data_IF_335054427844
#
_entry.id   IF_335054427844
#
_cell.length_a   1.000
_cell.length_b   1.000
_cell.length_c   1.000
_cell.angle_alpha   90.00
_cell.angle_beta   90.00
_cell.angle_gamma   90.00
#
_symmetry.space_group_name_H-M   'P 1'
#
loop_
_entity.id
_entity.type
_entity.pdbx_description
1 polymer ?
#
# COMPACT_ATOMS: atom_id res chain seq x y z
N UNK A 1 -49.37 -39.98 21.12
CA UNK A 1 -48.45 -39.66 20.16
C UNK A 1 -48.30 -38.78 18.78
N UNK A 2 -48.82 -37.86 18.65
CA UNK A 2 -49.11 -37.33 17.44
C UNK A 2 -48.00 -36.00 17.52
N UNK A 3 -47.89 -35.12 18.72
CA UNK A 3 -47.34 -34.00 18.87
C UNK A 3 -45.88 -34.28 18.92
N UNK A 4 -44.94 -35.07 18.85
CA UNK A 4 -43.33 -35.36 18.76
C UNK A 4 -43.19 -35.55 17.39
N UNK A 5 -43.62 -36.08 16.60
CA UNK A 5 -43.14 -36.80 15.29
C UNK A 5 -43.55 -35.00 14.59
N UNK A 6 -44.12 -34.21 14.53
CA UNK A 6 -44.59 -32.92 14.02
C UNK A 6 -42.99 -31.99 14.61
N UNK A 7 -42.57 -32.19 15.75
CA UNK A 7 -41.29 -31.13 16.32
C UNK A 7 -40.01 -31.61 15.62
N UNK A 8 -39.82 -32.78 15.53
CA UNK A 8 -38.95 -33.77 15.00
C UNK A 8 -38.94 -33.27 13.66
N UNK A 9 -39.80 -33.27 12.74
CA UNK A 9 -39.77 -33.00 11.52
C UNK A 9 -39.45 -32.10 11.19
N UNK A 10 -39.99 -30.88 11.66
CA UNK A 10 -39.36 -29.14 11.88
C UNK A 10 -38.01 -28.98 12.53
N UNK A 11 -37.42 -29.14 13.77
CA UNK A 11 -35.95 -29.67 13.60
C UNK A 11 -35.33 -30.12 12.48
N UNK A 12 -35.75 -31.24 11.56
CA UNK A 12 -35.20 -31.86 10.27
C UNK A 12 -35.16 -31.10 9.37
N UNK A 13 -36.15 -30.18 9.52
CA UNK A 13 -35.95 -29.35 7.61
C UNK A 13 -34.89 -27.96 7.88
N UNK A 14 -34.96 -27.84 9.20
CA UNK A 14 -34.15 -26.71 10.09
C UNK A 14 -32.80 -27.08 9.84
N UNK A 15 -32.51 -28.10 10.29
CA UNK A 15 -31.25 -28.89 9.88
C UNK A 15 -30.76 -29.08 8.87
N UNK A 16 -31.53 -29.84 7.74
CA UNK A 16 -31.61 -29.18 6.02
C UNK A 16 -31.10 -27.89 5.34
N UNK A 17 -31.92 -27.25 5.71
CA UNK A 17 -31.87 -25.67 5.30
C UNK A 17 -29.96 -25.05 5.54
N UNK A 18 -29.76 -25.46 6.86
CA UNK A 18 -28.19 -25.53 7.61
C UNK A 18 -27.23 -26.09 6.49
N UNK A 19 -27.43 -27.09 6.33
CA UNK A 19 -26.45 -27.74 5.46
C UNK A 19 -25.97 -27.39 4.49
N UNK A 20 -27.17 -26.54 2.96
CA UNK A 20 -27.01 -26.62 1.90
C UNK A 20 -25.97 -25.35 1.81
N UNK A 21 -25.90 -24.60 2.82
CA UNK A 21 -25.47 -22.97 2.61
C UNK A 21 -23.94 -22.77 2.79
N UNK A 22 -23.23 -23.94 3.16
CA UNK A 22 -21.62 -23.97 3.51
C UNK A 22 -21.25 -24.46 2.58
N UNK A 23 -22.07 -24.93 1.12
CA UNK A 23 -20.43 -25.35 0.03
C UNK A 23 -20.90 -24.32 -1.02
N UNK A 24 -19.73 -23.06 -0.48
CA UNK A 24 -19.51 -22.47 -1.86
C UNK A 24 -18.30 -23.45 -2.67
N UNK A 25 -18.41 -22.90 -4.03
CA UNK A 25 -18.71 -23.63 -5.10
C UNK A 25 -16.71 -23.34 -4.72
N UNK A 26 -15.66 -24.43 -4.63
CA UNK A 26 -14.45 -24.54 -4.49
C UNK A 26 -14.00 -24.93 -5.97
N UNK A 27 -14.36 -24.08 -7.16
CA UNK A 27 -14.13 -23.77 -8.68
C UNK A 27 -12.80 -22.96 -7.87
N UNK A 28 -11.32 -23.57 -8.03
CA UNK A 28 -10.14 -23.31 -8.15
C UNK A 28 -9.89 -21.82 -9.36
N UNK A 29 -10.09 -20.71 -8.62
CA UNK A 29 -10.17 -19.46 -9.37
C UNK A 29 -8.48 -19.49 -9.47
N UNK A 30 -8.15 -18.89 -11.02
CA UNK A 30 -6.38 -18.97 -11.67
C UNK A 30 -6.41 -17.83 -10.64
N UNK A 31 -4.80 -17.40 -10.41
CA UNK A 31 -4.28 -16.91 -9.71
C UNK A 31 -4.55 -15.54 -10.71
N UNK A 32 -5.07 -14.42 -9.54
CA UNK A 32 -5.33 -12.82 -10.00
C UNK A 32 -4.24 -12.67 -10.68
N UNK A 33 -4.51 -12.33 -11.87
CA UNK A 33 -3.52 -11.17 -12.98
C UNK A 33 -4.29 -9.93 -13.12
N UNK A 34 -3.68 -8.92 -13.42
CA UNK A 34 -3.71 -7.29 -13.69
C UNK A 34 -4.79 -7.69 -14.94
N UNK A 35 -5.64 -6.78 -14.97
CA UNK A 35 -6.88 -6.40 -16.15
C UNK A 35 -6.02 -4.90 -16.53
N UNK A 36 -6.26 -4.77 -18.06
CA UNK A 36 -5.70 -3.51 -18.59
C UNK A 36 -5.82 -2.58 -17.82
N UNK A 37 -7.42 -2.42 -17.56
CA UNK A 37 -7.67 -1.04 -16.63
C UNK A 37 -6.68 -1.11 -15.23
N UNK A 38 -6.61 -2.22 -14.57
CA UNK A 38 -5.19 -1.88 -13.50
C UNK A 38 -4.42 -1.46 -13.78
N UNK A 39 -3.80 -1.78 -14.66
CA UNK A 39 -2.45 -1.43 -15.59
C UNK A 39 -2.32 0.09 -15.61
N UNK A 40 -3.14 0.17 -16.36
CA UNK A 40 -3.41 1.75 -16.87
C UNK A 40 -3.64 3.10 -15.33
N UNK A 41 -4.27 2.49 -14.65
CA UNK A 41 -4.35 3.34 -13.53
C UNK A 41 -3.20 3.09 -12.95
N UNK A 42 -2.29 1.97 -12.56
CA UNK A 42 -1.51 2.27 -12.00
C UNK A 42 -0.33 2.98 -12.40
N UNK A 43 -0.04 2.84 -14.00
CA UNK A 43 0.58 3.91 -14.78
C UNK A 43 0.40 5.30 -14.83
N UNK A 44 -0.75 5.60 -14.70
CA UNK A 44 -1.00 7.05 -13.93
C UNK A 44 -0.07 7.48 -12.78
N UNK A 45 0.11 6.89 -12.30
CA UNK A 45 0.37 7.34 -11.28
C UNK A 45 1.95 7.36 -10.44
N UNK A 46 2.42 5.67 -10.87
CA UNK A 46 3.80 5.54 -10.69
C UNK A 46 5.01 6.67 -11.70
N UNK A 47 5.00 7.36 -12.36
CA UNK A 47 5.84 8.52 -13.13
C UNK A 47 6.19 9.36 -11.98
N UNK A 48 5.07 10.30 -11.30
CA UNK A 48 4.91 10.91 -10.38
C UNK A 48 6.10 10.19 -9.02
N UNK A 49 5.84 9.12 -9.08
CA UNK A 49 6.49 8.25 -7.48
C UNK A 49 8.00 8.45 -7.81
N UNK A 50 8.64 8.35 -9.50
CA UNK A 50 9.75 7.59 -10.16
C UNK A 50 10.38 9.20 -9.80
N UNK A 51 9.17 10.13 -10.14
CA UNK A 51 9.92 11.65 -10.41
C UNK A 51 10.95 12.00 -9.08
N UNK A 52 10.02 11.50 -8.02
CA UNK A 52 10.74 11.69 -6.13
C UNK A 52 11.59 10.80 -6.09
N UNK A 53 11.58 9.67 -6.71
CA UNK A 53 12.48 8.63 -6.47
C UNK A 53 14.02 9.28 -6.59
N UNK A 54 14.12 9.62 -8.11
CA UNK A 54 15.17 9.87 -8.60
C UNK A 54 15.77 10.75 -7.99
N UNK A 55 14.75 11.87 -7.70
CA UNK A 55 15.18 13.18 -6.91
C UNK A 55 15.78 12.92 -5.28
N UNK A 56 15.96 11.88 -4.95
CA UNK A 56 16.74 10.91 -3.70
C UNK A 56 17.83 11.78 -3.48
N UNK A 57 18.94 12.22 -4.16
CA UNK A 57 20.54 13.07 -3.94
C UNK A 57 19.82 14.30 -3.52
N UNK A 58 18.73 15.33 -4.20
CA UNK A 58 18.44 16.52 -3.77
C UNK A 58 18.27 16.84 -2.18
N UNK A 59 17.34 15.71 -1.99
CA UNK A 59 16.90 16.04 -0.14
C UNK A 59 18.13 15.43 0.45
N UNK A 60 19.00 14.69 0.00
CA UNK A 60 20.14 14.43 0.77
C UNK A 60 21.24 15.50 0.68
N UNK A 61 21.51 16.12 -0.23
CA UNK A 61 22.06 17.52 -0.28
C UNK A 61 21.57 19.01 0.69
N UNK A 62 20.44 19.07 0.64
CA UNK A 62 19.76 19.74 1.63
C UNK A 62 19.66 19.27 2.67
N UNK A 63 19.56 18.41 3.38
CA UNK A 63 19.69 17.40 4.89
C UNK A 63 21.48 18.28 4.72
N UNK A 64 22.46 17.55 4.25
CA UNK A 64 23.79 17.96 4.29
C UNK A 64 23.85 19.20 4.57
N UNK A 65 23.94 20.26 3.60
CA UNK A 65 23.66 21.25 3.86
C UNK A 65 22.97 22.45 5.24
N UNK A 66 22.61 21.39 5.94
CA UNK A 66 21.50 22.32 6.70
C UNK A 66 20.66 22.69 6.52
N UNK A 67 19.95 23.33 5.05
CA UNK A 67 18.81 23.92 4.49
C UNK A 67 17.81 23.25 5.05
N UNK A 68 17.38 23.56 6.31
CA UNK A 68 15.71 22.79 6.71
C UNK A 68 14.77 23.50 6.49
N UNK A 69 14.93 24.69 5.91
CA UNK A 69 13.13 25.16 4.88
C UNK A 69 12.95 24.48 4.27
N UNK A 70 14.14 24.07 2.94
CA UNK A 70 14.20 23.80 1.80
C UNK A 70 13.73 22.06 2.30
N UNK A 71 14.49 21.46 3.34
CA UNK A 71 14.28 19.96 3.25
C UNK A 71 12.54 20.08 4.04
N UNK A 72 11.70 20.30 4.62
CA UNK A 72 10.57 20.86 4.99
C UNK A 72 9.99 21.03 3.61
N UNK A 73 10.01 21.98 2.67
CA UNK A 73 9.73 22.29 1.34
C UNK A 73 9.57 21.09 0.60
N UNK A 74 10.57 20.35 0.38
CA UNK A 74 10.80 18.93 -0.25
C UNK A 74 9.67 18.32 0.32
N UNK A 75 9.55 17.54 1.72
CA UNK A 75 8.35 16.95 2.46
C UNK A 75 7.70 17.30 1.91
N UNK A 76 6.67 18.41 2.31
CA UNK A 76 5.59 19.14 2.23
C UNK A 76 5.23 19.65 0.70
N UNK A 77 6.00 19.30 -0.16
CA UNK A 77 5.73 19.51 -1.50
C UNK A 77 6.03 18.14 -2.29
N UNK A 78 6.74 17.66 -3.26
CA UNK A 78 6.87 16.72 -3.71
C UNK A 78 6.67 15.88 -3.45
N UNK A 79 7.30 15.22 -2.38
CA UNK A 79 7.18 14.07 -1.84
C UNK A 79 5.56 13.52 -1.17
N UNK A 80 4.93 14.50 -0.44
CA UNK A 80 4.14 14.17 -0.22
C UNK A 80 3.01 13.91 -1.47
N UNK A 81 3.25 14.68 -2.67
CA UNK A 81 2.71 14.36 -3.90
C UNK A 81 2.63 12.74 -4.28
N UNK A 82 4.01 12.46 -4.08
CA UNK A 82 4.70 11.02 -4.29
C UNK A 82 3.81 9.81 -3.40
N UNK A 83 3.51 10.11 -2.09
CA UNK A 83 2.39 9.78 -0.84
C UNK A 83 1.16 9.37 -1.48
N UNK A 84 0.57 10.44 -2.27
CA UNK A 84 -0.49 10.55 -2.52
C UNK A 84 -0.67 9.55 -3.41
N UNK A 85 -0.31 9.68 -4.38
CA UNK A 85 -0.17 8.34 -5.55
C UNK A 85 0.38 6.91 -5.31
N UNK A 86 1.09 7.06 -4.28
CA UNK A 86 1.09 5.21 -3.51
C UNK A 86 -0.17 5.21 -3.11
N UNK A 87 -1.06 6.11 -2.56
CA UNK A 87 -2.27 5.40 -2.22
C UNK A 87 -3.27 5.34 -3.51
N UNK A 88 -3.10 6.39 -4.80
CA UNK A 88 -3.87 5.85 -5.53
C UNK A 88 -3.31 4.50 -6.55
N UNK A 89 -2.38 4.02 -6.08
CA UNK A 89 -1.89 2.52 -7.20
C UNK A 89 -2.10 1.78 -5.87
N UNK A 90 -2.25 1.50 -5.28
CA UNK A 90 -2.34 0.90 -3.96
C UNK A 90 -3.71 -0.32 -4.43
N UNK A 91 -5.09 0.34 -4.20
CA UNK A 91 -6.37 -0.61 -4.62
C UNK A 91 -6.41 -1.25 -5.93
N UNK A 92 -5.66 -0.46 -6.65
CA UNK A 92 -5.45 -1.48 -8.04
C UNK A 92 -3.92 -2.80 -8.17
N UNK A 93 -3.82 -2.83 -7.46
CA UNK A 93 -2.70 -3.83 -7.04
C UNK A 93 -3.46 -5.10 -6.58
N UNK A 94 -2.93 -6.29 -7.19
CA UNK A 94 -3.51 -7.36 -7.30
C UNK A 94 -3.99 -7.95 -5.32
N UNK A 95 -5.36 -8.36 -5.43
CA UNK A 95 -5.32 -8.64 -3.51
C UNK A 95 -4.57 -8.94 -2.20
N UNK A 96 -3.65 -9.67 -2.88
CA UNK A 96 -2.42 -9.79 -2.22
C UNK A 96 -1.71 -9.10 -1.64
N UNK A 97 -1.15 -8.12 -2.75
CA UNK A 97 0.14 -6.67 -2.29
C UNK A 97 -0.61 -5.83 -1.88
N UNK A 98 -1.94 -5.57 -2.03
CA UNK A 98 -2.27 -4.44 -0.93
C UNK A 98 -1.53 -4.21 0.55
N UNK A 99 -2.20 -5.25 1.40
CA UNK A 99 -1.87 -5.17 2.92
C UNK A 99 -0.17 -4.61 2.77
N UNK A 100 0.61 -5.68 1.93
CA UNK A 100 2.00 -4.80 2.04
C UNK A 100 2.47 -3.75 1.34
N UNK A 101 1.83 -2.77 0.24
CA UNK A 101 2.24 -2.03 -0.19
C UNK A 101 1.56 -0.65 1.02
N UNK A 102 0.36 -1.09 1.61
CA UNK A 102 -0.43 -0.33 2.28
C UNK A 102 0.82 -0.16 3.73
N UNK A 103 1.43 -1.05 3.99
CA UNK A 103 2.63 -1.09 5.74
C UNK A 103 3.55 -0.44 5.42
N UNK A 104 4.25 -0.89 3.75
CA UNK A 104 5.21 0.44 3.02
C UNK A 104 4.85 1.96 2.98
N UNK A 105 4.02 2.48 2.37
CA UNK A 105 3.14 3.47 2.63
C UNK A 105 3.02 4.13 3.74
N UNK A 106 2.52 3.25 4.89
CA UNK A 106 3.01 3.91 6.38
C UNK A 106 4.07 3.93 7.17
N UNK A 107 5.27 3.02 6.89
CA UNK A 107 6.73 3.12 7.09
C UNK A 107 7.16 4.71 6.22
N UNK A 108 7.40 4.56 5.13
CA UNK A 108 7.47 5.05 4.11
C UNK A 108 7.19 7.33 4.85
N UNK A 109 5.99 6.90 4.97
CA UNK A 109 5.09 8.44 5.97
C UNK A 109 5.84 8.65 7.53
N UNK A 110 6.16 7.22 7.97
CA UNK A 110 6.73 7.76 9.40
C UNK A 110 7.96 7.96 9.20
N UNK A 111 8.82 7.56 8.29
CA UNK A 111 9.99 8.21 8.19
C UNK A 111 10.43 9.72 7.43
N UNK A 112 9.28 10.19 6.90
CA UNK A 112 8.89 11.43 6.51
C UNK A 112 9.04 12.50 7.72
N UNK A 113 8.07 11.72 8.64
CA UNK A 113 7.86 12.61 10.25
C UNK A 113 9.28 12.58 10.93
N UNK A 114 9.52 11.88 10.81
CA UNK A 114 11.36 11.57 11.58
C UNK A 114 12.16 12.41 10.83
N UNK A 115 12.04 13.05 9.39
CA UNK A 115 13.45 13.69 8.94
C UNK A 115 12.15 15.11 9.00
N UNK A 116 11.20 15.93 9.40
CA UNK A 116 10.85 16.45 9.80
C UNK A 116 10.99 16.70 11.16
N UNK A 117 10.82 15.64 12.29
CA UNK A 117 11.05 16.16 13.15
C UNK A 117 12.78 16.46 13.80
N UNK A 118 13.59 15.66 12.95
CA UNK A 118 15.14 16.31 12.79
C UNK A 118 14.70 17.20 12.33
N UNK A 119 14.23 17.99 10.82
CA UNK A 119 14.91 19.07 10.61
C UNK A 119 14.59 20.03 11.73
N UNK A 120 13.62 20.36 12.51
CA UNK A 120 12.96 21.21 13.52
C UNK A 120 14.22 21.78 14.66
N UNK A 121 15.30 20.58 14.86
CA UNK A 121 16.34 21.02 15.80
C UNK A 121 18.00 20.78 14.81
N UNK A 122 17.66 20.60 13.98
CA UNK A 122 18.70 21.06 12.76
C UNK A 122 19.75 19.27 13.12
N UNK A 123 18.97 18.26 13.38
CA UNK A 123 19.40 16.84 13.62
C UNK A 123 19.86 16.22 12.22
N UNK A 124 21.20 16.54 11.82
CA UNK A 124 21.56 15.68 10.25
C UNK A 124 21.56 14.48 10.72
N UNK A 125 22.33 13.67 11.26
CA UNK A 125 22.35 12.35 11.69
C UNK A 125 21.03 11.42 11.54
N UNK A 126 20.57 12.08 12.47
CA UNK A 126 18.67 11.34 12.08
C UNK A 126 17.84 11.97 10.95
N UNK A 127 17.93 12.96 10.33
CA UNK A 127 16.99 13.40 9.23
C UNK A 127 18.25 12.35 7.58
N UNK A 128 19.16 12.36 8.03
CA UNK A 128 20.30 11.36 6.95
C UNK A 128 20.02 9.47 6.93
N UNK A 129 19.76 9.32 8.08
CA UNK A 129 19.00 7.98 8.59
C UNK A 129 17.71 7.82 8.19
N UNK A 130 16.57 8.50 8.59
CA UNK A 130 15.44 8.69 8.13
C UNK A 130 15.47 8.94 6.42
N UNK A 131 15.60 9.40 6.09
CA UNK A 131 15.70 10.01 4.77
C UNK A 131 16.18 8.62 4.24
N UNK A 132 17.51 7.90 4.19
CA UNK A 132 17.47 6.19 3.75
C UNK A 132 16.32 5.73 3.73
N UNK A 133 15.95 5.61 4.94
CA UNK A 133 14.82 4.60 5.13
C UNK A 133 13.58 4.83 4.22
N UNK A 134 13.44 6.55 4.47
CA UNK A 134 12.24 6.47 2.81
C UNK A 134 12.06 6.16 1.79
N UNK A 135 13.36 6.33 1.10
CA UNK A 135 13.66 5.90 -0.18
C UNK A 135 13.96 4.36 -0.28
N UNK A 136 14.17 3.92 0.62
CA UNK A 136 14.18 2.00 0.66
C UNK A 136 12.53 1.63 0.66
N UNK A 137 11.67 2.22 1.50
CA UNK A 137 10.76 2.44 1.27
C UNK A 137 9.92 2.93 -0.25
N UNK A 138 10.29 3.68 -0.68
CA UNK A 138 9.99 3.90 -1.92
C UNK A 138 10.30 2.77 -3.28
N UNK A 139 11.35 2.67 -2.86
CA UNK A 139 12.07 1.44 -3.79
C UNK A 139 11.31 -0.19 -3.19
N UNK A 140 10.79 -0.28 -2.25
CA UNK A 140 10.23 -1.61 -2.03
C UNK A 140 8.83 -1.60 -2.44
N UNK A 141 8.38 -0.25 -2.65
CA UNK A 141 7.07 0.07 -2.78
C UNK A 141 7.09 -0.31 -4.55
N UNK A 142 8.10 0.29 -5.44
CA UNK A 142 7.70 0.30 -6.73
C UNK A 142 8.16 -1.41 -6.98
N UNK A 143 8.64 -2.34 -6.35
CA UNK A 143 8.96 -3.37 -6.70
C UNK A 143 7.56 -4.36 -6.66
N UNK A 144 6.71 -3.51 -6.06
CA UNK A 144 4.83 -3.97 -5.98
C UNK A 144 4.42 -4.07 -7.42
N UNK A 145 4.56 -2.94 -8.38
CA UNK A 145 4.29 -2.26 -9.37
C UNK A 145 4.69 -3.39 -10.55
N UNK A 146 3.25 -4.13 -11.50
CA UNK A 146 3.66 -4.80 -12.26
C UNK A 146 4.65 -4.48 -13.39
N UNK A 147 5.29 -5.04 -14.06
CA UNK A 147 5.68 -5.24 -15.79
C UNK A 147 5.12 -4.57 -16.85
N UNK A 148 5.58 -3.22 -17.39
CA UNK A 148 4.51 -3.17 -18.41
C UNK A 148 4.82 -4.36 -19.42
N UNK A 149 3.67 -5.48 -19.72
CA UNK A 149 4.04 -6.90 -20.13
C UNK A 149 3.42 -8.24 -19.34
N UNK A 150 3.46 -7.62 -17.98
CA UNK A 150 2.66 -8.69 -16.97
C UNK A 150 1.84 -9.12 -17.07
N UNK A 151 0.37 -9.21 -18.38
CA UNK A 151 -0.52 -9.65 -18.74
C UNK A 151 -0.94 -11.21 -18.99
#
# INVERSE_FOLDING_TARGET
MVRQRSILSLILVLVTTFLISCGGPSVATAPPTYTPDQVAKIQVYVPDIEVVRDRSEELKTLIKSGEWIDVGNFIHGPITEARLNMTYVIPNLLPQDQPKARQISKAFLSHLVKIDQAAKVGNTSLALSSYKDAFVDIDKFLQLIPEVGDS
#
